data_IF_167399204259
#
_entry.id   IF_167399204259
#
_cell.length_a   1.000
_cell.length_b   1.000
_cell.length_c   1.000
_cell.angle_alpha   90.00
_cell.angle_beta   90.00
_cell.angle_gamma   90.00
#
_symmetry.space_group_name_H-M   'P 1'
#
loop_
_entity.id
_entity.type
_entity.pdbx_description
1 polymer ?
#
# COMPACT_ATOMS: atom_id res chain seq x y z
N UNK A 1 -36.60 1.39 -24.97
CA UNK A 1 -38.17 0.84 -24.60
C UNK A 1 -38.79 1.19 -23.28
N UNK A 2 -39.44 2.22 -23.59
CA UNK A 2 -40.80 2.84 -23.75
C UNK A 2 -41.62 2.62 -21.86
N UNK A 3 -42.26 3.15 -21.02
CA UNK A 3 -43.05 4.36 -21.43
C UNK A 3 -43.22 5.31 -19.78
N UNK A 4 -42.97 6.52 -20.00
CA UNK A 4 -43.73 7.51 -19.00
C UNK A 4 -45.47 6.70 -18.85
N UNK A 5 -46.28 7.41 -18.13
CA UNK A 5 -47.44 7.70 -17.33
C UNK A 5 -47.34 8.91 -16.67
N UNK A 6 -47.52 10.19 -16.76
CA UNK A 6 -48.41 11.09 -16.44
C UNK A 6 -49.88 10.82 -15.97
N UNK A 7 -50.33 11.32 -14.86
CA UNK A 7 -51.89 11.73 -14.97
C UNK A 7 -52.09 12.79 -14.13
N UNK A 8 -52.39 13.98 -14.30
CA UNK A 8 -53.26 14.64 -14.00
C UNK A 8 -54.24 14.96 -13.34
N UNK A 9 -54.83 15.58 -12.23
CA UNK A 9 -56.18 16.42 -12.09
C UNK A 9 -56.74 16.39 -10.81
N UNK A 10 -56.99 17.59 -10.42
CA UNK A 10 -57.86 19.03 -10.90
C UNK A 10 -58.38 19.44 -9.60
N UNK A 11 -58.24 21.06 -9.61
CA UNK A 11 -58.68 22.08 -8.96
C UNK A 11 -60.57 21.87 -8.27
N UNK A 12 -60.24 22.23 -7.29
CA UNK A 12 -62.42 22.85 -7.27
C UNK A 12 -62.09 23.16 -6.03
N UNK A 13 -63.16 24.38 -5.67
CA UNK A 13 -62.83 25.44 -4.33
C UNK A 13 -64.17 25.82 -3.59
N UNK A 14 -63.98 26.71 -2.85
CA UNK A 14 -64.90 27.29 -1.88
C UNK A 14 -65.34 26.69 -0.65
N UNK A 15 -65.07 27.85 0.32
CA UNK A 15 -66.03 27.73 1.26
C UNK A 15 -65.61 28.48 2.83
N UNK A 16 -65.58 29.63 2.66
CA UNK A 16 -65.12 30.66 4.52
C UNK A 16 -66.36 29.67 4.91
N UNK A 17 -66.29 30.02 6.10
CA UNK A 17 -67.15 30.10 7.47
C UNK A 17 -65.64 30.60 8.85
N UNK A 18 -66.01 31.41 9.16
CA UNK A 18 -65.63 32.22 10.89
C UNK A 18 -66.24 31.74 11.86
N UNK A 19 -65.58 31.28 12.63
CA UNK A 19 -65.83 31.13 14.21
C UNK A 19 -64.57 30.46 15.24
N UNK A 20 -64.71 31.99 16.02
CA UNK A 20 -63.58 32.30 16.88
C UNK A 20 -63.44 31.62 18.04
N UNK A 21 -62.07 31.30 18.48
CA UNK A 21 -62.31 30.80 19.93
C UNK A 21 -61.28 29.94 19.42
N UNK A 22 -60.24 30.05 20.99
CA UNK A 22 -59.21 29.27 21.79
C UNK A 22 -58.04 29.34 21.37
N UNK A 23 -57.03 30.22 21.77
CA UNK A 23 -55.35 29.78 21.59
C UNK A 23 -55.15 28.46 22.93
N UNK A 24 -54.87 27.76 22.43
CA UNK A 24 -53.71 26.74 22.87
C UNK A 24 -52.63 26.53 22.41
N UNK A 25 -51.99 27.26 23.32
CA UNK A 25 -50.41 27.30 22.86
C UNK A 25 -49.71 25.70 22.77
N UNK A 26 -49.76 25.14 21.85
CA UNK A 26 -48.85 23.35 21.40
C UNK A 26 -47.71 24.24 21.59
N UNK A 27 -46.79 24.16 22.46
CA UNK A 27 -45.40 23.59 22.56
C UNK A 27 -44.79 22.43 21.77
N UNK A 28 -44.16 23.31 20.60
CA UNK A 28 -43.77 21.81 19.61
C UNK A 28 -42.40 21.91 20.48
N UNK A 29 -42.51 21.29 21.37
CA UNK A 29 -40.82 20.59 21.94
C UNK A 29 -39.99 19.60 20.72
N UNK A 30 -39.41 20.40 20.26
CA UNK A 30 -38.52 19.59 18.89
C UNK A 30 -37.56 18.95 20.09
N UNK A 31 -37.64 17.59 20.42
CA UNK A 31 -36.67 16.47 20.69
C UNK A 31 -36.10 16.88 19.81
N UNK A 32 -34.70 17.47 19.33
CA UNK A 32 -33.27 17.17 18.49
C UNK A 32 -32.91 15.60 19.80
N UNK A 33 -33.29 14.85 19.13
CA UNK A 33 -32.53 13.56 18.88
C UNK A 33 -31.13 13.73 18.69
N UNK A 34 -29.79 14.02 19.37
CA UNK A 34 -28.97 14.00 19.15
C UNK A 34 -28.99 12.77 18.81
N UNK A 35 -28.39 12.19 17.16
CA UNK A 35 -27.81 10.83 17.30
C UNK A 35 -26.51 11.29 17.71
N UNK A 36 -26.20 10.66 18.41
CA UNK A 36 -24.63 10.24 18.90
C UNK A 36 -23.99 10.33 17.55
N UNK A 37 -23.61 11.49 16.50
CA UNK A 37 -22.65 11.14 15.96
C UNK A 37 -21.27 10.56 16.45
N UNK A 38 -20.89 8.52 15.89
CA UNK A 38 -19.70 8.38 16.64
C UNK A 38 -18.93 8.95 16.17
N UNK A 39 -17.84 9.28 16.61
CA UNK A 39 -16.83 10.81 16.44
C UNK A 39 -15.31 10.19 16.14
N UNK A 40 -15.56 9.60 15.06
CA UNK A 40 -14.12 9.18 14.32
C UNK A 40 -13.51 10.13 13.86
N UNK A 41 -12.67 10.45 14.34
CA UNK A 41 -11.33 11.49 14.41
C UNK A 41 -9.97 11.31 13.39
N UNK A 42 -9.41 12.60 12.44
CA UNK A 42 -8.05 12.51 12.28
C UNK A 42 -7.97 13.81 12.27
N UNK A 43 -6.70 13.68 13.00
CA UNK A 43 -6.13 15.40 13.28
C UNK A 43 -4.34 14.95 12.52
N UNK A 44 -4.17 16.21 11.67
CA UNK A 44 -3.16 15.67 11.21
C UNK A 44 -1.90 16.88 12.13
N UNK A 45 -0.55 16.50 12.01
CA UNK A 45 0.34 17.10 12.25
C UNK A 45 0.39 18.82 12.24
N UNK A 46 -0.08 18.89 11.37
CA UNK A 46 -0.18 21.05 11.69
C UNK A 46 -0.80 20.94 12.59
N UNK A 47 -2.37 20.76 12.93
CA UNK A 47 -3.30 20.84 13.17
C UNK A 47 -3.10 20.35 15.19
N UNK A 48 -2.16 19.66 15.20
CA UNK A 48 -2.42 19.01 16.76
C UNK A 48 -1.10 19.72 17.53
N UNK A 49 -1.91 20.06 18.89
CA UNK A 49 -1.01 20.92 19.91
C UNK A 49 0.32 20.35 20.08
N UNK A 50 1.19 20.73 20.02
CA UNK A 50 2.79 20.63 20.46
C UNK A 50 3.14 19.60 21.04
N UNK A 51 2.45 19.72 22.70
CA UNK A 51 2.83 18.27 23.50
C UNK A 51 2.02 16.94 23.11
N UNK A 52 0.85 16.82 22.34
CA UNK A 52 0.41 15.58 22.08
C UNK A 52 1.29 14.95 20.50
N UNK A 53 1.90 15.75 19.80
CA UNK A 53 2.27 15.64 18.86
C UNK A 53 3.74 15.10 18.92
N UNK A 54 4.48 16.05 19.63
CA UNK A 54 5.45 15.96 20.35
C UNK A 54 5.69 14.74 20.77
N UNK A 55 5.20 13.52 21.67
CA UNK A 55 4.77 13.10 22.00
C UNK A 55 4.65 11.43 21.65
N UNK A 56 3.85 11.77 20.40
CA UNK A 56 3.33 10.91 19.37
C UNK A 56 5.09 10.44 18.85
N UNK A 57 5.90 11.94 18.29
CA UNK A 57 7.19 11.82 17.21
C UNK A 57 8.20 11.43 18.36
N UNK A 58 8.27 11.26 19.45
CA UNK A 58 9.13 10.80 20.59
C UNK A 58 9.30 9.19 20.41
N UNK A 59 7.68 8.68 20.52
CA UNK A 59 7.70 7.69 20.89
C UNK A 59 7.92 6.42 19.42
N UNK A 60 7.32 7.34 17.94
CA UNK A 60 7.98 6.73 17.05
C UNK A 60 9.72 6.52 16.64
N UNK A 61 10.19 7.55 17.36
CA UNK A 61 11.68 7.71 17.04
C UNK A 61 12.28 7.14 17.93
N UNK A 62 11.80 6.63 18.97
CA UNK A 62 12.28 5.68 20.10
C UNK A 62 12.15 4.20 19.28
N UNK A 63 10.84 3.57 18.71
CA UNK A 63 11.10 2.65 18.21
C UNK A 63 11.81 2.23 16.87
N UNK A 64 11.75 3.36 15.80
CA UNK A 64 12.61 3.17 15.32
C UNK A 64 14.52 3.13 15.34
N UNK A 65 14.64 3.78 16.28
CA UNK A 65 15.73 3.67 16.93
C UNK A 65 16.42 2.26 17.41
N UNK A 66 15.32 1.48 18.18
CA UNK A 66 15.25 0.46 18.55
C UNK A 66 15.71 -0.89 17.36
N UNK A 67 14.27 -0.60 15.97
CA UNK A 67 14.86 -1.28 15.16
C UNK A 67 16.10 -1.19 14.31
N UNK A 68 16.61 0.39 14.34
CA UNK A 68 17.90 0.52 13.51
C UNK A 68 18.82 -0.22 14.25
N UNK A 69 18.87 -0.93 15.32
CA UNK A 69 19.93 -1.40 16.34
C UNK A 69 19.85 -2.29 16.06
N UNK A 70 18.39 -2.75 15.69
CA UNK A 70 18.29 -4.43 15.92
C UNK A 70 18.00 -5.07 17.52
N UNK A 71 17.66 -3.69 18.55
CA UNK A 71 17.00 -4.28 19.56
C UNK A 71 15.69 -4.60 19.55
N UNK A 72 15.61 -5.78 18.77
CA UNK A 72 14.21 -6.62 18.43
C UNK A 72 12.85 -6.36 20.41
N UNK A 73 14.10 -6.74 21.13
CA UNK A 73 13.28 -6.87 22.67
C UNK A 73 12.95 -5.65 23.27
N UNK A 74 13.63 -4.43 23.02
CA UNK A 74 13.19 -2.93 22.72
C UNK A 74 12.20 -2.75 22.22
N UNK A 75 12.17 -3.15 20.88
CA UNK A 75 10.61 -2.83 20.32
C UNK A 75 9.39 -3.90 20.90
N UNK A 76 9.78 -5.17 21.10
CA UNK A 76 8.96 -5.75 22.00
C UNK A 76 8.16 -5.09 23.47
N UNK A 77 8.87 -4.66 24.04
CA UNK A 77 8.60 -4.09 25.09
C UNK A 77 8.09 -2.90 25.00
N UNK A 78 7.83 -2.17 24.11
CA UNK A 78 6.83 -1.03 23.29
C UNK A 78 5.76 -1.56 22.71
N UNK A 79 5.95 -2.68 22.28
CA UNK A 79 4.52 -3.08 21.78
C UNK A 79 3.27 -3.71 22.86
N UNK A 80 2.09 -3.18 21.79
CA UNK A 80 1.04 -3.60 22.86
C UNK A 80 0.89 -5.37 22.71
N UNK A 81 0.25 -5.37 24.26
CA UNK A 81 0.00 -7.00 24.64
C UNK A 81 -0.33 -7.66 23.35
N UNK A 82 -1.28 -7.61 22.55
CA UNK A 82 -2.09 -8.33 21.48
C UNK A 82 -1.45 -8.47 20.35
N UNK A 83 -0.16 -7.71 19.95
CA UNK A 83 0.69 -7.74 19.04
C UNK A 83 2.18 -8.17 19.16
N UNK A 84 2.35 -8.11 20.39
CA UNK A 84 3.18 -8.33 21.28
C UNK A 84 3.47 -10.21 21.62
N UNK A 85 2.32 -10.54 21.44
CA UNK A 85 1.96 -12.45 21.90
C UNK A 85 2.20 -12.88 20.56
N UNK A 86 2.12 -12.08 19.10
CA UNK A 86 2.64 -12.86 18.30
C UNK A 86 3.29 -12.06 17.52
N UNK A 87 4.90 -11.76 17.87
CA UNK A 87 6.12 -10.97 17.39
C UNK A 87 6.89 -11.43 16.78
N UNK A 88 7.17 -12.76 15.96
CA UNK A 88 7.71 -13.39 15.70
C UNK A 88 8.09 -12.28 14.29
N UNK A 89 7.14 -12.55 13.75
CA UNK A 89 7.09 -11.57 12.24
C UNK A 89 7.68 -10.41 12.34
N UNK A 90 7.33 -9.62 13.25
CA UNK A 90 7.79 -8.42 13.14
C UNK A 90 9.46 -8.61 14.05
N UNK A 91 10.31 -9.23 14.59
CA UNK A 91 11.17 -9.46 14.89
C UNK A 91 12.38 -10.00 14.21
N UNK A 92 11.07 -10.48 12.89
CA UNK A 92 12.08 -11.61 11.85
C UNK A 92 12.18 -10.11 10.59
N UNK A 93 11.47 -9.49 10.66
CA UNK A 93 11.70 -8.10 9.63
C UNK A 93 12.55 -7.33 10.21
N UNK A 94 12.68 -7.38 11.67
CA UNK A 94 13.78 -6.27 12.45
C UNK A 94 15.40 -6.55 11.85
N UNK A 95 15.12 -8.10 12.32
CA UNK A 95 16.72 -8.71 12.16
C UNK A 95 17.09 -8.71 10.54
N UNK A 96 16.70 -8.84 9.88
CA UNK A 96 16.58 -8.30 8.09
C UNK A 96 16.56 -6.96 7.80
N UNK A 97 15.93 -6.31 8.61
CA UNK A 97 16.02 -4.44 7.97
C UNK A 97 17.75 -3.43 8.89
N UNK A 98 17.68 -4.39 9.99
CA UNK A 98 18.59 -3.23 10.97
C UNK A 98 19.77 -2.83 10.30
N UNK A 99 20.40 -4.04 9.62
CA UNK A 99 21.78 -3.99 8.93
C UNK A 99 21.99 -3.42 7.69
N UNK A 100 20.60 -3.10 7.44
CA UNK A 100 20.72 -2.02 5.74
C UNK A 100 20.11 -0.66 6.52
N UNK A 101 19.75 -0.27 7.43
CA UNK A 101 19.02 0.68 8.70
C UNK A 101 20.78 1.60 9.31
N UNK A 102 21.76 0.49 9.33
CA UNK A 102 23.17 1.48 10.06
C UNK A 102 23.74 2.59 9.13
N UNK A 103 23.95 3.47 10.52
CA UNK A 103 24.43 5.04 10.26
C UNK A 103 23.30 6.12 9.11
N UNK A 104 22.18 5.82 9.27
CA UNK A 104 20.86 6.27 8.50
C UNK A 104 20.91 7.19 9.59
N UNK A 105 20.50 8.49 9.15
CA UNK A 105 19.28 9.57 9.85
C UNK A 105 17.94 9.26 9.72
N UNK A 106 17.64 9.09 11.47
CA UNK A 106 16.33 8.79 11.35
C UNK A 106 15.24 10.17 11.36
N UNK A 107 14.60 10.57 10.48
CA UNK A 107 13.57 11.96 10.79
C UNK A 107 11.89 11.32 10.39
N UNK A 108 11.14 11.93 11.51
CA UNK A 108 9.98 11.64 11.47
C UNK A 108 9.07 12.35 10.52
N UNK A 109 8.57 12.11 9.62
CA UNK A 109 8.18 12.95 8.53
C UNK A 109 6.92 13.07 8.61
N UNK A 110 5.72 12.53 9.32
CA UNK A 110 4.42 13.10 9.78
C UNK A 110 4.29 12.48 10.94
N UNK A 111 3.41 12.35 11.52
CA UNK A 111 1.59 11.66 12.21
C UNK A 111 0.98 12.22 12.13
N UNK A 112 -0.27 11.63 12.08
CA UNK A 112 -1.63 11.78 12.27
C UNK A 112 -2.31 10.72 13.68
N UNK A 113 -2.70 11.86 14.07
CA UNK A 113 -3.58 11.07 15.84
C UNK A 113 -5.12 10.55 15.20
N UNK A 114 -5.33 9.55 15.40
CA UNK A 114 -6.73 8.76 15.05
C UNK A 114 -7.33 8.07 15.97
N UNK A 115 -8.87 9.28 16.55
CA UNK A 115 -9.59 9.03 17.51
C UNK A 115 -10.77 8.32 16.80
N UNK A 116 -10.72 6.65 17.68
CA UNK A 116 -11.92 5.64 17.55
C UNK A 116 -12.54 5.32 18.42
N UNK A 117 -12.63 6.47 20.00
CA UNK A 117 -13.21 5.88 20.55
C UNK A 117 -14.69 5.67 20.98
N UNK A 118 -15.17 5.95 19.54
CA UNK A 118 -16.88 5.83 19.76
C UNK A 118 -16.70 4.74 18.26
N UNK A 119 -15.70 3.91 17.98
CA UNK A 119 -16.16 3.21 16.69
C UNK A 119 -16.63 2.29 16.97
N UNK A 120 -17.96 1.93 16.07
CA UNK A 120 -19.22 0.60 15.83
C UNK A 120 -17.98 -0.68 16.29
N UNK A 121 -18.40 -1.48 17.31
CA UNK A 121 -18.16 -2.82 17.71
C UNK A 121 -18.21 -3.90 16.16
N UNK A 122 -17.40 -4.31 15.75
CA UNK A 122 -17.88 -5.33 14.79
C UNK A 122 -17.49 -4.88 13.14
N UNK A 123 -17.93 -3.60 13.44
CA UNK A 123 -16.84 -3.13 11.80
C UNK A 123 -15.90 -3.58 11.02
N UNK A 124 -16.07 -4.43 9.54
CA UNK A 124 -14.88 -4.80 8.54
C UNK A 124 -13.98 -3.71 8.74
N UNK A 125 -13.84 -2.39 8.91
CA UNK A 125 -12.85 -1.40 8.78
C UNK A 125 -13.15 -0.23 9.11
N UNK A 126 -12.07 0.94 9.87
CA UNK A 126 -12.75 1.82 10.47
C UNK A 126 -11.93 3.32 9.44
N UNK A 127 -12.70 3.86 9.26
CA UNK A 127 -12.44 4.98 8.26
C UNK A 127 -12.23 6.40 8.22
N UNK A 128 -10.82 6.87 8.39
CA UNK A 128 -10.26 7.86 8.60
C UNK A 128 -10.40 9.42 7.67
N UNK A 129 -11.23 10.26 8.06
CA UNK A 129 -10.05 11.21 6.82
C UNK A 129 -9.48 11.94 7.07
N UNK A 130 -8.55 12.67 6.66
CA UNK A 130 -7.84 13.69 7.15
C UNK A 130 -7.39 14.43 6.25
N UNK A 131 -8.11 15.77 6.16
CA UNK A 131 -7.85 16.80 5.14
C UNK A 131 -6.31 17.55 5.27
N UNK A 132 -5.41 17.96 4.68
CA UNK A 132 -4.21 18.73 4.18
C UNK A 132 -4.81 20.25 3.75
N UNK A 133 -5.39 20.94 4.06
CA UNK A 133 -5.75 21.94 3.97
C UNK A 133 -5.03 23.12 2.89
N UNK A 134 -3.79 23.20 3.29
CA UNK A 134 -3.06 23.64 1.90
C UNK A 134 -2.66 23.19 0.85
N UNK A 135 -3.24 21.78 0.33
CA UNK A 135 -3.51 21.63 -1.06
C UNK A 135 -4.03 20.41 -1.73
N UNK A 136 -5.34 20.50 -0.68
CA UNK A 136 -6.55 19.53 -1.11
C UNK A 136 -6.24 18.59 -1.22
N UNK A 137 -5.33 17.75 -0.42
CA UNK A 137 -4.75 16.68 -0.45
C UNK A 137 -5.51 16.11 0.81
N UNK A 138 -6.13 14.93 0.33
CA UNK A 138 -6.98 13.85 1.40
C UNK A 138 -6.05 12.62 1.65
N UNK A 139 -5.60 12.47 2.91
CA UNK A 139 -5.31 11.19 3.45
C UNK A 139 -6.25 10.76 3.74
N UNK A 140 -6.95 8.92 3.20
CA UNK A 140 -7.46 8.36 4.27
C UNK A 140 -6.81 6.93 4.78
N UNK A 141 -7.49 6.75 5.77
CA UNK A 141 -6.79 5.72 6.42
C UNK A 141 -8.41 4.56 6.52
N UNK A 142 -7.97 3.05 6.20
CA UNK A 142 -8.80 2.46 6.03
C UNK A 142 -8.39 1.15 6.75
N UNK A 143 -8.49 1.14 8.21
CA UNK A 143 -7.81 0.26 8.85
C UNK A 143 -9.10 -1.18 8.94
N UNK A 144 -8.80 -2.12 9.33
CA UNK A 144 -9.41 -3.33 8.73
C UNK A 144 -9.82 -3.62 10.25
N UNK A 145 -10.91 -4.03 10.78
CA UNK A 145 -10.80 -4.37 12.17
C UNK A 145 -10.02 -3.77 13.77
N UNK A 146 -9.62 -2.27 13.21
CA UNK A 146 -9.32 -1.65 14.31
C UNK A 146 -10.32 -1.73 15.49
N UNK A 147 -10.30 -1.50 16.52
CA UNK A 147 -11.06 -1.77 17.78
C UNK A 147 -11.04 -0.13 17.99
N UNK A 148 -12.21 0.04 18.90
CA UNK A 148 -12.29 1.77 19.77
C UNK A 148 -11.48 1.78 20.67
N UNK A 149 -10.63 2.92 20.26
CA UNK A 149 -9.39 3.14 20.99
C UNK A 149 -8.90 4.45 20.32
N UNK A 150 -7.74 4.99 20.68
CA UNK A 150 -7.05 6.61 20.30
C UNK A 150 -5.54 6.06 20.06
N UNK A 151 -5.46 6.24 18.83
CA UNK A 151 -4.20 5.60 17.40
C UNK A 151 -3.56 7.13 17.42
N UNK A 152 -2.00 6.59 16.69
CA UNK A 152 -1.68 7.54 15.63
C UNK A 152 -0.62 6.81 14.75
N UNK A 153 -0.84 7.51 13.58
CA UNK A 153 0.33 6.99 12.43
C UNK A 153 1.37 7.72 12.45
N UNK A 154 2.96 7.00 12.46
CA UNK A 154 3.82 7.65 12.41
C UNK A 154 3.94 7.47 11.16
N UNK A 155 5.17 7.96 10.27
CA UNK A 155 5.91 7.67 8.98
C UNK A 155 7.49 8.38 9.72
N UNK A 156 8.09 7.19 9.73
CA UNK A 156 9.99 7.46 10.14
C UNK A 156 9.80 7.11 8.88
N UNK A 157 11.30 8.25 8.29
CA UNK A 157 12.54 7.82 7.26
C UNK A 157 13.87 7.99 7.62
N UNK A 158 14.56 6.44 7.03
CA UNK A 158 15.93 6.08 7.69
C UNK A 158 16.68 7.01 6.16
N UNK A 159 17.20 7.91 6.04
CA UNK A 159 18.13 8.07 5.40
C UNK A 159 19.41 8.95 5.24
N UNK A 160 20.28 8.84 3.87
CA UNK A 160 21.50 9.07 3.75
C UNK A 160 22.48 7.47 4.05
N UNK A 161 21.64 6.54 3.78
CA UNK A 161 22.52 5.37 3.22
C UNK A 161 21.94 4.65 2.31
N UNK A 162 22.84 3.34 1.46
CA UNK A 162 22.34 3.16 0.29
C UNK A 162 20.82 2.85 0.02
N UNK A 163 20.34 1.95 0.95
CA UNK A 163 18.88 1.66 0.74
C UNK A 163 17.94 2.25 1.55
N UNK A 164 17.39 3.79 1.52
CA UNK A 164 16.79 4.56 2.62
C UNK A 164 15.61 3.65 2.42
N UNK A 165 14.77 3.77 4.11
CA UNK A 165 13.24 2.92 4.08
C UNK A 165 12.40 4.05 4.55
N UNK A 166 11.35 4.05 4.77
CA UNK A 166 10.09 4.47 5.39
C UNK A 166 9.69 3.17 6.17
N UNK A 167 9.60 3.96 7.63
CA UNK A 167 9.65 3.04 8.81
C UNK A 167 8.08 3.61 9.32
N UNK A 168 6.55 2.89 8.85
CA UNK A 168 5.13 3.65 8.83
C UNK A 168 5.37 2.40 10.16
N UNK A 169 4.53 3.30 11.57
CA UNK A 169 3.70 2.70 12.25
C UNK A 169 2.88 2.87 12.80
N UNK A 170 1.70 1.96 13.16
CA UNK A 170 0.58 2.35 13.42
C UNK A 170 0.66 2.07 15.65
N UNK A 171 0.44 3.41 15.95
CA UNK A 171 0.65 3.32 17.57
C UNK A 171 -0.72 3.36 18.52
N UNK A 172 -0.71 2.68 19.17
CA UNK A 172 -1.66 3.04 20.01
C UNK A 172 -1.49 3.50 22.11
N UNK A 173 -2.26 4.06 22.09
CA UNK A 173 -2.22 4.45 23.88
C UNK A 173 -3.55 4.33 24.96
N UNK A 174 -3.38 3.70 25.51
CA UNK A 174 -4.38 3.55 26.91
C UNK A 174 -4.58 4.39 27.74
N UNK A 175 -3.71 5.11 27.86
CA UNK A 175 -3.24 6.56 29.10
C UNK A 175 -4.10 7.97 28.76
N UNK A 176 -4.60 8.57 29.67
CA UNK A 176 -5.04 9.72 29.56
C UNK A 176 -4.10 10.55 28.61
N UNK A 177 -4.52 11.88 27.58
CA UNK A 177 -4.06 12.00 27.19
C UNK A 177 -2.12 13.35 27.83
N UNK A 178 -3.00 13.08 29.47
CA UNK A 178 -1.25 13.91 29.79
C UNK A 178 -0.46 12.60 30.50
N UNK A 179 -0.59 11.67 29.82
CA UNK A 179 0.27 10.22 30.99
C UNK A 179 0.25 9.55 29.64
N UNK A 180 -0.71 9.61 28.45
CA UNK A 180 -0.51 8.45 27.02
C UNK A 180 1.31 8.28 26.94
N UNK A 181 1.48 6.53 27.19
CA UNK A 181 2.83 6.19 26.75
C UNK A 181 2.17 5.27 25.35
N UNK A 182 2.38 5.75 24.38
CA UNK A 182 2.20 5.53 22.88
C UNK A 182 3.28 3.87 22.63
N UNK A 183 2.29 3.04 22.54
CA UNK A 183 3.20 1.64 22.27
C UNK A 183 2.89 1.11 20.32
N UNK A 184 3.61 0.05 20.25
CA UNK A 184 3.19 -0.13 18.78
C UNK A 184 2.31 -1.12 18.40
N UNK A 185 1.47 -0.88 17.56
CA UNK A 185 0.03 -1.94 17.25
C UNK A 185 0.31 -2.05 15.84
N UNK A 186 1.58 -1.81 14.65
CA UNK A 186 1.86 -2.43 13.74
C UNK A 186 2.67 -1.71 13.01
N UNK A 187 3.34 -2.21 12.46
CA UNK A 187 4.81 -2.13 11.97
C UNK A 187 5.04 -2.38 10.33
N UNK A 188 4.87 -1.26 9.06
CA UNK A 188 5.05 -1.45 8.23
C UNK A 188 6.23 -1.08 7.39
N UNK A 189 7.45 -1.56 7.46
CA UNK A 189 8.45 -1.25 6.56
C UNK A 189 8.64 -1.31 5.17
N UNK A 190 8.58 -0.44 4.54
CA UNK A 190 9.27 0.14 2.76
C UNK A 190 10.36 0.31 2.29
N UNK A 191 10.88 0.51 1.14
CA UNK A 191 12.01 0.76 0.92
C UNK A 191 11.47 2.31 0.32
N UNK A 192 12.44 3.25 0.10
CA UNK A 192 11.78 4.33 -0.34
C UNK A 192 12.41 4.56 -1.90
N UNK A 193 13.65 4.00 -2.04
CA UNK A 193 13.91 4.00 -3.45
C UNK A 193 14.09 2.46 -4.25
N UNK A 194 14.18 1.88 -5.72
CA UNK A 194 14.39 0.75 -6.19
C UNK A 194 15.35 0.89 -7.43
N UNK A 195 16.53 0.41 -7.00
CA UNK A 195 17.55 0.70 -8.43
C UNK A 195 17.94 1.63 -8.72
N UNK A 196 18.16 2.74 -7.34
CA UNK A 196 18.91 3.98 -7.56
C UNK A 196 17.71 5.16 -7.47
N UNK A 197 16.19 4.78 -8.05
CA UNK A 197 15.34 5.89 -8.26
C UNK A 197 13.97 5.98 -6.91
N UNK A 198 13.28 6.91 -6.88
CA UNK A 198 12.54 7.42 -6.06
C UNK A 198 10.74 6.93 -6.75
N UNK A 199 9.46 6.61 -5.88
CA UNK A 199 8.43 6.62 -6.34
C UNK A 199 7.88 7.62 -7.30
N UNK A 200 8.31 8.85 -7.23
CA UNK A 200 7.85 9.56 -8.17
C UNK A 200 8.48 9.70 -9.56
N UNK A 201 9.77 9.34 -9.82
CA UNK A 201 10.52 9.23 -10.76
C UNK A 201 9.37 7.66 -11.53
N UNK A 202 9.78 6.41 -10.93
CA UNK A 202 8.67 5.67 -11.27
C UNK A 202 7.65 5.65 -11.62
N UNK A 203 6.81 6.82 -11.44
CA UNK A 203 5.26 7.19 -11.44
C UNK A 203 5.77 7.50 -13.02
N UNK A 204 6.90 8.95 -12.91
CA UNK A 204 6.73 9.80 -13.98
C UNK A 204 7.05 9.07 -15.35
N UNK A 205 8.38 8.39 -14.98
CA UNK A 205 8.64 6.87 -16.34
C UNK A 205 7.59 6.35 -16.76
N UNK A 206 7.09 6.01 -15.91
CA UNK A 206 5.50 4.84 -16.24
C UNK A 206 4.62 5.21 -17.76
N UNK A 207 4.25 6.76 -17.05
CA UNK A 207 3.80 7.30 -18.00
C UNK A 207 4.55 7.82 -19.17
N UNK A 208 5.56 8.06 -19.60
CA UNK A 208 6.25 7.85 -20.78
C UNK A 208 6.44 6.89 -21.41
N UNK A 209 6.31 5.57 -20.47
CA UNK A 209 6.06 4.76 -21.05
C UNK A 209 4.86 4.02 -21.58
N UNK A 210 3.86 4.47 -21.36
CA UNK A 210 2.49 4.73 -21.26
C UNK A 210 1.89 5.19 -22.39
N UNK A 211 2.48 6.62 -22.83
CA UNK A 211 2.50 7.29 -24.04
C UNK A 211 3.62 6.84 -25.24
N UNK A 212 4.44 5.98 -24.66
CA UNK A 212 5.09 5.57 -25.85
C UNK A 212 4.21 4.46 -26.96
N UNK A 213 3.14 3.86 -25.78
CA UNK A 213 2.59 2.33 -26.20
C UNK A 213 3.62 1.05 -25.96
N UNK A 214 3.98 1.50 -24.62
CA UNK A 214 4.83 0.01 -24.05
C UNK A 214 4.29 -0.40 -22.54
N UNK A 215 3.08 -1.09 -22.73
CA UNK A 215 2.24 -1.21 -21.70
C UNK A 215 2.50 -2.42 -20.68
N UNK A 216 3.66 -3.18 -21.21
CA UNK A 216 4.51 -3.47 -19.75
C UNK A 216 5.43 -3.18 -18.96
N UNK A 217 6.30 -1.99 -19.66
CA UNK A 217 6.96 -1.48 -19.01
C UNK A 217 6.23 -0.30 -18.15
N UNK A 218 5.37 0.13 -18.73
CA UNK A 218 4.33 1.22 -18.09
C UNK A 218 3.72 0.69 -16.66
N UNK A 219 3.58 -0.67 -17.05
CA UNK A 219 2.66 -1.10 -16.14
C UNK A 219 3.36 -1.32 -14.67
N UNK A 220 4.76 -2.48 -14.99
CA UNK A 220 5.62 -2.66 -13.53
C UNK A 220 6.02 -1.39 -13.53
N UNK A 221 6.23 0.02 -14.14
CA UNK A 221 6.74 1.18 -13.62
C UNK A 221 5.91 1.30 -12.61
N UNK A 222 4.32 1.68 -13.22
CA UNK A 222 3.60 1.64 -11.92
C UNK A 222 3.19 1.16 -10.65
N UNK A 223 3.34 -0.03 -10.86
CA UNK A 223 3.50 -1.10 -9.97
C UNK A 223 4.35 -0.50 -9.21
N UNK A 224 5.92 -0.61 -9.30
CA UNK A 224 6.87 -0.23 -8.29
C UNK A 224 7.27 1.69 -7.92
N UNK A 225 6.02 2.06 -8.23
CA UNK A 225 5.81 3.57 -7.36
C UNK A 225 4.88 3.23 -6.59
N UNK A 226 3.77 2.64 -6.83
CA UNK A 226 2.72 2.05 -5.66
C UNK A 226 3.54 1.45 -4.75
N UNK A 227 4.31 0.49 -5.07
CA UNK A 227 5.29 -0.06 -3.99
C UNK A 227 6.25 0.76 -2.83
N UNK A 228 6.44 1.79 -3.42
CA UNK A 228 7.36 2.82 -2.68
C UNK A 228 7.23 4.01 -2.15
N UNK A 229 5.81 4.66 -2.63
CA UNK A 229 5.05 5.36 -2.38
C UNK A 229 3.85 5.12 -1.47
N UNK A 230 3.52 3.90 -1.31
CA UNK A 230 2.40 3.68 0.14
C UNK A 230 3.16 3.50 1.23
N UNK A 231 2.33 3.95 2.09
CA UNK A 231 2.95 4.59 3.60
C UNK A 231 2.68 2.82 4.24
N UNK A 232 1.54 2.54 4.21
CA UNK A 232 0.97 0.59 5.10
C UNK A 232 -0.04 0.87 3.71
N UNK A 233 -0.95 -0.57 3.60
CA UNK A 233 -1.74 -1.38 2.34
C UNK A 233 -3.18 -0.54 2.85
N UNK A 234 -3.68 -0.52 4.32
CA UNK A 234 -4.77 0.86 4.39
C UNK A 234 -4.44 2.32 4.48
N UNK A 235 -3.75 2.67 4.05
CA UNK A 235 -3.30 4.10 3.60
C UNK A 235 -3.72 4.43 2.26
N UNK A 236 -4.77 5.40 1.99
CA UNK A 236 -4.81 5.80 0.78
C UNK A 236 -5.56 7.78 0.50
N UNK A 237 -4.95 8.15 -0.66
CA UNK A 237 -5.29 9.46 -0.85
C UNK A 237 -5.41 10.04 -2.32
N UNK A 238 -5.90 10.94 -2.89
CA UNK A 238 -6.44 11.40 -4.22
C UNK A 238 -5.24 11.41 -5.36
N UNK A 239 -3.94 11.59 -4.44
CA UNK A 239 -2.99 10.99 -5.68
C UNK A 239 -2.94 9.63 -6.27
N UNK A 240 -2.94 8.63 -4.73
CA UNK A 240 -2.97 7.29 -5.00
C UNK A 240 -3.85 6.59 -5.70
N UNK A 241 -5.15 7.13 -5.58
CA UNK A 241 -6.15 6.99 -6.74
C UNK A 241 -6.20 7.25 -7.81
N UNK A 242 -5.42 8.23 -8.61
CA UNK A 242 -4.47 8.91 -9.70
C UNK A 242 -3.60 7.63 -10.04
N UNK A 243 -2.61 7.18 -9.10
CA UNK A 243 -1.91 6.29 -9.50
C UNK A 243 -2.74 4.71 -9.76
N UNK A 244 -3.39 4.33 -9.12
CA UNK A 244 -4.06 3.29 -9.23
C UNK A 244 -4.70 3.23 -10.24
N UNK A 245 -5.78 4.35 -10.80
CA UNK A 245 -6.14 4.24 -12.42
C UNK A 245 -5.30 4.23 -13.23
N UNK A 246 -4.19 5.24 -13.23
CA UNK A 246 -3.32 5.15 -13.91
C UNK A 246 -2.41 3.70 -14.53
N UNK A 247 -2.44 2.90 -13.43
CA UNK A 247 -1.98 1.38 -13.57
C UNK A 247 -2.64 0.80 -14.14
N UNK A 248 -4.62 0.99 -13.63
CA UNK A 248 -5.39 0.18 -14.14
C UNK A 248 -5.45 0.13 -15.63
N UNK A 249 -5.28 1.39 -16.50
CA UNK A 249 -5.21 1.78 -17.97
C UNK A 249 -4.16 1.30 -18.21
N UNK A 250 -3.04 1.00 -17.76
CA UNK A 250 -1.72 0.51 -18.29
C UNK A 250 -1.42 -1.47 -18.36
N UNK A 251 -2.79 -2.74 -17.74
CA UNK A 251 -2.40 -3.20 -17.30
C UNK A 251 -2.15 -4.27 -18.66
N UNK A 252 -0.95 -4.69 -18.93
CA UNK A 252 -0.88 -5.32 -20.26
C UNK A 252 -2.20 -6.37 -20.15
N UNK A 253 -2.36 -7.19 -21.80
CA UNK A 253 -3.24 -8.28 -21.79
C UNK A 253 -2.18 -9.20 -21.63
N UNK A 254 -2.44 -10.61 -20.99
CA UNK A 254 -2.28 -11.56 -20.97
C UNK A 254 -1.13 -11.70 -20.04
N UNK A 255 -0.84 -10.46 -19.15
CA UNK A 255 -0.29 -10.35 -17.59
C UNK A 255 -0.89 -11.95 -16.52
N UNK A 256 0.14 -12.86 -16.57
CA UNK A 256 -0.10 -13.66 -15.64
C UNK A 256 -1.01 -13.56 -14.22
N UNK A 257 -1.90 -13.60 -13.69
CA UNK A 257 -2.84 -13.67 -12.49
C UNK A 257 -3.40 -14.56 -11.97
N UNK A 258 -5.10 -15.01 -11.98
CA UNK A 258 -5.21 -16.12 -11.87
C UNK A 258 -5.38 -17.12 -12.74
N UNK A 259 -4.75 -16.83 -13.62
CA UNK A 259 -4.78 -18.06 -14.81
C UNK A 259 -2.63 -17.31 -15.65
N UNK A 260 -2.34 -18.11 -15.56
CA UNK A 260 -1.15 -18.34 -15.81
C UNK A 260 -1.11 -17.98 -16.93
N UNK A 261 0.15 -17.64 -17.86
CA UNK A 261 0.55 -16.75 -19.06
C UNK A 261 0.82 -18.08 -19.95
N UNK A 262 0.30 -18.21 -20.66
CA UNK A 262 1.14 -19.68 -21.95
C UNK A 262 2.27 -18.97 -23.09
N UNK A 263 3.54 -19.47 -22.92
CA UNK A 263 3.76 -18.96 -23.55
C UNK A 263 4.32 -20.04 -24.48
N UNK A 264 4.90 -20.14 -26.37
CA UNK A 264 5.21 -21.02 -26.67
C UNK A 264 6.80 -21.30 -26.97
N UNK A 265 7.99 -22.06 -26.30
CA UNK A 265 9.51 -21.59 -26.02
C UNK A 265 9.31 -23.25 -26.93
N UNK A 266 10.12 -22.97 -28.27
CA UNK A 266 10.79 -24.21 -28.62
C UNK A 266 9.55 -25.11 -28.86
N UNK A 267 8.54 -24.76 -29.20
CA UNK A 267 7.52 -25.63 -29.96
C UNK A 267 6.38 -26.11 -28.51
N UNK A 268 7.11 -26.25 -27.65
CA UNK A 268 6.15 -26.37 -26.13
C UNK A 268 5.62 -25.41 -25.31
N UNK A 269 4.52 -25.64 -24.77
CA UNK A 269 3.93 -24.69 -24.17
C UNK A 269 4.48 -24.39 -22.36
N UNK A 270 4.97 -23.22 -22.15
CA UNK A 270 5.45 -23.04 -20.84
C UNK A 270 4.32 -22.27 -20.10
N UNK A 271 3.88 -22.41 -19.01
CA UNK A 271 3.29 -21.92 -18.12
C UNK A 271 4.09 -20.87 -17.12
N UNK A 272 3.77 -19.51 -17.28
CA UNK A 272 4.09 -18.21 -16.80
C UNK A 272 3.22 -18.15 -15.36
N UNK A 273 3.78 -18.43 -14.39
CA UNK A 273 2.54 -18.24 -13.25
C UNK A 273 2.81 -16.92 -12.31
N UNK A 274 3.95 -16.24 -12.65
CA UNK A 274 4.15 -14.65 -11.65
C UNK A 274 5.18 -13.77 -12.70
N UNK A 275 4.93 -12.67 -12.68
CA UNK A 275 6.03 -11.43 -13.21
C UNK A 275 5.79 -10.12 -12.37
N UNK A 276 7.08 -9.77 -11.67
CA UNK A 276 7.07 -8.70 -10.86
C UNK A 276 8.49 -8.30 -11.26
N UNK A 277 8.88 -7.21 -10.57
CA UNK A 277 10.19 -6.26 -10.71
C UNK A 277 10.85 -6.58 -9.28
N UNK A 278 12.52 -6.78 -9.18
CA UNK A 278 13.42 -6.54 -8.06
C UNK A 278 14.62 -5.42 -8.45
N UNK A 279 15.09 -4.78 -7.42
CA UNK A 279 16.82 -4.78 -7.37
C UNK A 279 17.41 -4.87 -6.83
N UNK A 280 17.16 -6.65 -5.97
CA UNK A 280 18.24 -7.03 -5.56
C UNK A 280 19.53 -7.20 -5.50
N UNK A 281 19.89 -7.42 -7.49
CA UNK A 281 21.09 -7.58 -8.06
C UNK A 281 21.73 -6.16 -8.50
N UNK A 282 21.32 -5.12 -8.06
CA UNK A 282 21.57 -3.48 -8.48
C UNK A 282 21.13 -2.99 -9.55
N UNK A 283 20.21 -3.51 -10.41
CA UNK A 283 20.13 -3.26 -11.67
C UNK A 283 17.98 -3.19 -11.36
N UNK A 284 16.99 -2.76 -12.52
CA UNK A 284 16.08 -3.16 -12.10
C UNK A 284 15.22 -3.63 -13.27
N UNK A 285 15.02 -5.13 -12.48
CA UNK A 285 14.79 -6.49 -13.16
C UNK A 285 13.44 -7.10 -13.28
N UNK A 286 13.55 -7.82 -14.12
CA UNK A 286 12.19 -8.72 -14.29
C UNK A 286 12.34 -9.89 -13.52
N UNK A 287 11.07 -10.33 -12.60
CA UNK A 287 11.30 -11.72 -12.07
C UNK A 287 10.51 -12.46 -12.80
N UNK A 288 10.66 -13.51 -13.15
CA UNK A 288 9.84 -14.57 -14.12
C UNK A 288 9.90 -15.75 -13.44
N UNK A 289 8.31 -16.02 -12.91
CA UNK A 289 8.43 -17.92 -12.39
C UNK A 289 7.39 -18.48 -13.07
N UNK A 290 8.03 -19.65 -13.68
CA UNK A 290 7.32 -20.46 -14.53
C UNK A 290 7.25 -21.91 -13.90
N UNK A 291 6.55 -22.75 -14.48
CA UNK A 291 6.25 -24.08 -13.94
C UNK A 291 7.33 -25.22 -14.70
N UNK A 292 7.68 -26.43 -14.39
CA UNK A 292 8.22 -27.48 -14.95
C UNK A 292 7.88 -28.43 -14.31
N UNK A 293 8.02 -29.77 -15.02
CA UNK A 293 8.25 -31.34 -14.63
C UNK A 293 9.28 -31.13 -13.77
N UNK A 294 10.49 -30.73 -13.66
CA UNK A 294 11.62 -31.34 -13.47
C UNK A 294 12.65 -30.16 -13.71
N UNK A 295 13.43 -29.99 -12.80
CA UNK A 295 15.07 -28.90 -12.55
C UNK A 295 16.36 -29.79 -11.84
N UNK A 296 15.96 -31.53 -11.72
CA UNK A 296 16.93 -31.92 -10.88
C UNK A 296 18.61 -31.97 -12.02
N UNK A 297 18.47 -31.77 -13.42
CA UNK A 297 19.17 -31.58 -14.34
C UNK A 297 19.75 -29.79 -14.53
N UNK A 298 20.77 -29.04 -13.84
CA UNK A 298 21.02 -27.64 -13.97
C UNK A 298 21.44 -27.33 -15.65
N UNK A 299 21.80 -28.40 -16.21
CA UNK A 299 22.23 -27.89 -17.55
C UNK A 299 21.01 -27.49 -18.24
N UNK A 300 20.33 -28.63 -18.22
CA UNK A 300 19.01 -28.56 -19.08
C UNK A 300 17.82 -27.72 -18.66
N UNK A 301 18.15 -27.65 -17.15
CA UNK A 301 17.36 -26.21 -16.87
C UNK A 301 17.31 -25.25 -16.89
N UNK A 302 19.08 -24.35 -17.46
CA UNK A 302 19.89 -23.05 -17.69
C UNK A 302 19.32 -23.28 -19.23
N UNK A 303 19.08 -24.22 -20.15
CA UNK A 303 18.91 -24.35 -21.28
C UNK A 303 17.46 -24.11 -21.83
N UNK A 304 16.64 -24.55 -21.01
CA UNK A 304 15.17 -24.18 -21.22
C UNK A 304 14.68 -22.82 -20.57
N UNK A 305 15.43 -22.19 -19.41
CA UNK A 305 15.44 -21.29 -18.85
C UNK A 305 15.61 -20.15 -20.09
N UNK A 306 17.00 -19.59 -20.31
CA UNK A 306 17.56 -19.16 -21.42
C UNK A 306 16.92 -19.38 -22.61
N UNK A 307 16.13 -20.11 -22.74
CA UNK A 307 15.64 -20.68 -24.28
C UNK A 307 14.20 -19.53 -23.77
N UNK A 308 13.53 -19.62 -22.51
CA UNK A 308 12.28 -18.65 -22.55
C UNK A 308 12.62 -17.55 -22.17
N UNK A 309 13.52 -16.99 -21.55
CA UNK A 309 13.72 -15.68 -21.31
C UNK A 309 14.14 -15.00 -23.02
N UNK A 310 14.78 -15.64 -24.03
CA UNK A 310 14.67 -15.67 -25.45
C UNK A 310 13.63 -14.81 -26.08
N UNK A 311 12.67 -15.73 -25.97
CA UNK A 311 11.34 -16.30 -26.22
C UNK A 311 10.58 -14.85 -25.94
N UNK A 312 10.57 -14.99 -24.32
CA UNK A 312 9.84 -13.48 -24.20
C UNK A 312 10.49 -12.21 -24.35
N UNK A 313 11.91 -12.36 -24.72
CA UNK A 313 12.50 -10.88 -25.56
C UNK A 313 12.54 -10.62 -26.61
N UNK A 314 11.96 -11.58 -27.33
CA UNK A 314 11.15 -11.72 -28.71
C UNK A 314 9.95 -10.94 -28.73
N UNK A 315 8.95 -11.50 -27.70
CA UNK A 315 7.57 -11.46 -27.72
C UNK A 315 7.52 -9.28 -27.55
N UNK A 316 8.52 -9.03 -26.34
CA UNK A 316 8.19 -8.18 -25.49
C UNK A 316 9.65 -7.84 -25.90
N UNK A 317 10.29 -6.88 -27.16
CA UNK A 317 11.47 -6.12 -27.41
C UNK A 317 11.83 -5.26 -26.30
N UNK A 318 10.68 -4.01 -25.94
CA UNK A 318 10.47 -3.19 -25.08
C UNK A 318 10.69 -3.24 -24.11
N UNK A 319 11.30 -4.55 -22.96
CA UNK A 319 11.68 -5.02 -22.23
C UNK A 319 13.31 -4.70 -22.21
N UNK A 320 14.19 -4.76 -22.93
CA UNK A 320 15.32 -3.88 -23.66
C UNK A 320 15.22 -2.82 -22.31
N UNK A 321 14.75 -1.92 -23.20
CA UNK A 321 13.96 -0.60 -22.36
C UNK A 321 13.68 -0.01 -21.12
N UNK A 322 13.15 -0.94 -20.31
CA UNK A 322 12.65 -0.84 -18.96
C UNK A 322 13.29 -1.54 -18.44
N UNK A 323 14.17 -2.78 -18.25
CA UNK A 323 14.64 -3.07 -17.28
C UNK A 323 16.41 -3.42 -17.54
N UNK A 324 16.97 -3.65 -16.46
CA UNK A 324 18.37 -4.48 -16.90
C UNK A 324 18.41 -5.74 -17.03
N UNK A 325 17.86 -6.58 -16.47
CA UNK A 325 18.09 -7.67 -16.76
C UNK A 325 16.24 -8.75 -16.49
N UNK A 326 16.63 -10.01 -16.86
CA UNK A 326 15.47 -11.11 -16.22
C UNK A 326 16.35 -11.83 -14.81
N UNK A 327 15.71 -12.72 -13.91
CA UNK A 327 15.74 -13.24 -13.38
C UNK A 327 14.48 -14.60 -13.58
N UNK A 328 14.41 -15.47 -13.66
CA UNK A 328 13.43 -16.68 -14.01
C UNK A 328 14.08 -18.01 -13.35
N UNK A 329 12.89 -18.32 -12.29
CA UNK A 329 12.65 -19.13 -11.29
C UNK A 329 11.64 -20.00 -12.16
N UNK A 330 12.45 -21.29 -12.65
CA UNK A 330 11.53 -22.66 -12.85
C UNK A 330 11.34 -23.18 -11.87
N UNK A 331 10.16 -23.33 -11.53
CA UNK A 331 9.13 -24.61 -10.02
C UNK A 331 9.25 -25.45 -10.87
N UNK A 332 9.33 -26.72 -9.90
CA UNK A 332 9.30 -28.05 -10.03
C UNK A 332 8.60 -28.53 -8.78
N UNK A 333 7.31 -29.48 -9.04
CA UNK A 333 7.27 -30.20 -7.70
C UNK A 333 8.26 -30.83 -6.78
N UNK A 334 7.92 -30.48 -5.78
CA UNK A 334 8.86 -31.09 -4.50
C UNK A 334 10.35 -31.10 -4.73
N UNK A 335 11.27 -29.85 -5.27
CA UNK A 335 12.37 -29.66 -5.71
C UNK A 335 12.45 -28.30 -5.71
N UNK A 336 13.85 -27.63 -5.12
CA UNK A 336 14.28 -26.88 -4.89
C UNK A 336 14.29 -25.58 -6.32
N UNK A 337 13.36 -24.65 -6.63
CA UNK A 337 13.35 -23.81 -7.71
C UNK A 337 15.16 -23.93 -8.40
N UNK A 338 14.72 -24.04 -9.64
CA UNK A 338 16.38 -23.44 -10.32
C UNK A 338 16.51 -22.15 -11.06
N UNK A 339 17.20 -21.43 -10.58
CA UNK A 339 17.18 -19.79 -10.80
C UNK A 339 18.51 -19.40 -11.81
N UNK A 340 18.03 -18.12 -12.51
CA UNK A 340 18.85 -17.99 -13.49
C UNK A 340 18.93 -16.31 -13.76
N UNK A 341 19.57 -15.41 -13.33
CA UNK A 341 19.66 -14.09 -13.52
C UNK A 341 20.81 -13.64 -14.89
N UNK A 342 20.28 -12.87 -15.57
CA UNK A 342 20.86 -12.47 -16.86
C UNK A 342 20.60 -10.98 -16.95
N UNK A 343 21.44 -10.56 -17.36
CA UNK A 343 21.38 -9.35 -17.90
C UNK A 343 20.97 -8.97 -19.41
N UNK A 344 19.53 -7.94 -20.14
CA UNK A 344 18.92 -8.29 -21.19
C UNK A 344 20.13 -8.12 -22.65
N UNK A 345 21.50 -7.69 -22.48
CA UNK A 345 22.25 -8.02 -23.34
C UNK A 345 22.86 -9.14 -23.35
N UNK A 346 22.69 -9.99 -22.23
CA UNK A 346 23.58 -10.97 -21.99
C UNK A 346 22.52 -12.26 -22.66
N UNK A 347 21.27 -12.21 -22.35
CA UNK A 347 20.69 -12.97 -22.64
C UNK A 347 20.26 -13.13 -24.54
N UNK A 348 20.57 -11.93 -25.27
CA UNK A 348 20.49 -11.95 -26.12
C UNK A 348 21.77 -12.80 -27.13
N UNK A 349 22.61 -12.64 -26.63
CA UNK A 349 24.07 -13.01 -26.30
C UNK A 349 24.38 -14.63 -26.69
N UNK A 350 23.34 -15.22 -25.34
CA UNK A 350 23.65 -16.69 -25.22
C UNK A 350 23.10 -17.56 -26.65
N UNK A 351 23.81 -18.61 -26.75
CA UNK A 351 24.00 -19.40 -27.95
C UNK A 351 22.71 -20.43 -27.97
#
# INVERSE_FOLDING_TARGET
MVRRILRWFALGPFGLSWSMGWRVGAAVVCLLSATDAFAVSCTTQAEMKGPERDAMVAAARAIASDVQTGNVNGVKAATIPSVASNFDRIASTISNLSPTLKGGALSVTAVYDLQAMDAPPGEDAVQFFCGVAANDLHVIFNIPRLPAGHFAFAIVEATGIKNPQRLSMLLETNGPENAASWQLAGFFPRPLMSAGHDGVWYWEKARDFHKAGQPWNAYFYYETAIYLLLPAEFVDSNNFDKLIQETRAATPVGLPGAQPMSVNVAGSPVAITNIRTDSTFGGFDLVVRYETADVSDPAAARTRTVALMKTLLALHPEWKEGFHGMWVFANAPNQQPFSLELAMPAIAAQP
#
